data_IF_165695872082
#
_entry.id   IF_165695872082
#
_cell.length_a   1.000
_cell.length_b   1.000
_cell.length_c   1.000
_cell.angle_alpha   90.00
_cell.angle_beta   90.00
_cell.angle_gamma   90.00
#
_symmetry.space_group_name_H-M   'P 1'
#
loop_
_entity.id
_entity.type
_entity.pdbx_description
1 polymer ?
#
# COMPACT_ATOMS: atom_id res chain seq x y z
N UNK A 1 31.63 0.56 7.79
CA UNK A 1 30.64 0.13 9.45
C UNK A 1 29.53 0.96 9.42
N UNK A 2 29.61 2.20 9.57
CA UNK A 2 28.98 3.50 9.78
C UNK A 2 28.05 3.65 8.67
N UNK A 3 28.06 3.80 7.04
CA UNK A 3 27.43 3.99 6.06
C UNK A 3 26.37 3.03 5.83
N UNK A 4 26.70 1.65 6.78
CA UNK A 4 25.92 0.23 6.11
C UNK A 4 24.58 0.52 7.10
N UNK A 5 25.04 0.94 8.67
CA UNK A 5 23.90 1.21 9.33
C UNK A 5 23.37 2.27 8.77
N UNK A 6 23.63 3.62 8.67
CA UNK A 6 22.71 4.66 8.43
C UNK A 6 22.06 3.94 6.73
N UNK A 7 22.37 3.56 5.70
CA UNK A 7 21.74 2.76 4.54
C UNK A 7 20.70 1.85 5.31
N UNK A 8 20.59 0.93 5.98
CA UNK A 8 19.86 -0.01 6.33
C UNK A 8 18.77 1.40 7.33
N UNK A 9 18.97 2.05 7.87
CA UNK A 9 17.99 2.67 8.88
C UNK A 9 17.22 3.25 7.70
N UNK A 10 17.82 3.86 6.79
CA UNK A 10 17.08 4.82 5.71
C UNK A 10 15.72 3.55 5.00
N UNK A 11 16.57 2.57 4.79
CA UNK A 11 15.70 1.66 3.97
C UNK A 11 14.56 1.01 4.94
N UNK A 12 14.77 0.59 6.07
CA UNK A 12 13.37 0.34 7.54
C UNK A 12 12.80 1.54 7.51
N UNK A 13 13.10 2.76 7.37
CA UNK A 13 12.18 3.86 7.59
C UNK A 13 10.99 3.98 6.40
N UNK A 14 11.53 4.02 4.75
CA UNK A 14 11.04 4.11 3.54
C UNK A 14 10.21 2.33 3.27
N UNK A 15 10.75 1.45 4.00
CA UNK A 15 9.55 0.41 4.25
C UNK A 15 8.62 0.43 5.32
N UNK A 16 8.36 0.91 6.17
CA UNK A 16 7.34 0.79 7.19
C UNK A 16 6.77 2.31 6.69
N UNK A 17 7.52 3.27 5.84
CA UNK A 17 6.14 4.77 5.54
C UNK A 17 5.15 4.30 4.20
N UNK A 18 5.65 2.93 3.60
CA UNK A 18 4.80 2.20 2.71
C UNK A 18 3.31 1.36 3.30
N UNK A 19 3.58 0.71 4.44
CA UNK A 19 2.44 0.45 4.96
C UNK A 19 1.84 1.17 5.39
N UNK A 20 2.23 2.31 6.47
CA UNK A 20 1.71 3.57 7.15
C UNK A 20 0.99 4.57 6.25
N UNK A 21 1.24 4.70 4.90
CA UNK A 21 1.01 5.50 3.72
C UNK A 21 -0.28 4.90 3.04
N UNK A 22 -0.30 3.79 3.14
CA UNK A 22 -1.33 2.63 2.32
C UNK A 22 -2.56 2.47 3.15
N UNK A 23 -2.14 2.30 4.73
CA UNK A 23 -3.38 2.11 5.87
C UNK A 23 -3.92 3.61 6.10
N UNK A 24 -3.24 4.79 5.95
CA UNK A 24 -4.06 5.69 5.81
C UNK A 24 -4.72 6.05 5.25
N UNK A 25 -4.19 5.74 4.17
CA UNK A 25 -5.40 5.91 2.49
C UNK A 25 -6.19 5.25 2.53
N UNK A 26 -6.41 3.74 3.32
CA UNK A 26 -7.67 3.08 3.36
C UNK A 26 -8.21 3.88 4.10
N UNK A 27 -8.11 4.13 5.71
CA UNK A 27 -8.86 4.62 6.51
C UNK A 27 -9.86 5.99 6.00
N UNK A 28 -8.10 6.96 5.30
CA UNK A 28 -9.50 8.18 4.78
C UNK A 28 -10.66 7.48 3.78
N UNK A 29 -10.60 6.71 2.81
CA UNK A 29 -11.15 6.00 1.82
C UNK A 29 -12.43 5.80 2.63
N UNK A 30 -12.77 4.83 3.89
CA UNK A 30 -13.56 4.75 4.63
C UNK A 30 -14.17 5.56 5.78
N UNK A 31 -13.64 6.87 5.98
CA UNK A 31 -14.27 7.90 6.13
C UNK A 31 -14.87 8.70 5.48
N UNK A 32 -14.98 8.62 4.12
CA UNK A 32 -15.27 9.04 2.65
C UNK A 32 -16.79 8.28 2.77
N UNK A 33 -16.35 7.03 3.07
CA UNK A 33 -17.85 6.18 2.38
C UNK A 33 -18.81 5.73 3.75
N UNK A 34 -18.32 6.34 4.71
CA UNK A 34 -19.05 6.86 6.11
C UNK A 34 -19.65 8.14 5.88
N UNK A 35 -19.43 9.22 5.45
CA UNK A 35 -20.02 10.06 5.11
C UNK A 35 -20.83 9.97 3.70
N UNK A 36 -20.72 9.24 2.56
CA UNK A 36 -21.62 9.28 1.70
C UNK A 36 -22.78 8.59 2.02
N UNK A 37 -22.65 7.14 2.83
CA UNK A 37 -23.30 6.41 3.24
C UNK A 37 -24.46 6.96 4.06
N UNK A 38 -24.35 8.30 5.01
CA UNK A 38 -24.92 8.73 5.70
C UNK A 38 -25.60 10.01 4.67
N UNK A 39 -25.30 10.14 3.59
CA UNK A 39 -26.16 11.85 2.81
C UNK A 39 -26.54 10.46 2.17
N UNK A 40 -26.57 9.38 1.44
CA UNK A 40 -27.65 8.74 0.34
C UNK A 40 -28.73 8.82 0.24
N UNK A 41 -29.55 9.01 0.06
CA UNK A 41 -31.32 8.59 0.02
C UNK A 41 -31.75 7.24 -0.88
N UNK A 42 -30.70 7.11 -1.78
CA UNK A 42 -30.99 5.79 -2.50
C UNK A 42 -30.45 3.98 -1.92
N UNK A 43 -31.57 3.61 -1.69
CA UNK A 43 -30.79 1.89 -1.65
C UNK A 43 -29.72 1.37 -2.66
N UNK A 44 -29.57 2.01 -3.74
CA UNK A 44 -28.82 1.38 -4.68
C UNK A 44 -27.32 1.72 -4.19
N UNK A 45 -27.30 3.60 -4.04
CA UNK A 45 -26.15 4.23 -3.68
C UNK A 45 -25.67 3.35 -2.27
N UNK A 46 -26.72 3.35 -1.40
CA UNK A 46 -26.14 2.69 -0.22
C UNK A 46 -25.66 1.32 -0.07
N UNK A 47 -26.16 0.40 -1.03
CA UNK A 47 -25.73 -0.99 -0.95
C UNK A 47 -24.52 -1.03 -2.24
N UNK A 48 -23.91 0.19 -2.64
CA UNK A 48 -22.46 -0.21 -3.47
C UNK A 48 -21.67 1.01 -2.71
N UNK A 49 -21.86 1.75 -2.02
CA UNK A 49 -20.78 1.80 -0.78
C UNK A 49 -21.40 1.12 0.03
N UNK A 50 -21.68 0.01 0.88
CA UNK A 50 -21.33 -0.71 1.71
C UNK A 50 -20.68 -1.80 0.88
N UNK A 51 -20.66 -2.08 -0.01
CA UNK A 51 -19.94 -3.32 -0.87
C UNK A 51 -18.47 -3.00 -1.38
N UNK A 52 -18.62 -1.77 -1.41
CA UNK A 52 -17.17 -0.64 -1.61
C UNK A 52 -16.26 -1.11 -0.51
N UNK A 53 -17.05 -0.55 1.15
CA UNK A 53 -16.52 -0.36 2.42
C UNK A 53 -16.05 -1.89 2.53
N UNK A 54 -16.66 -3.17 2.50
CA UNK A 54 -16.26 -4.34 2.56
C UNK A 54 -14.76 -4.72 1.73
N UNK A 55 -14.90 -4.43 0.66
CA UNK A 55 -13.25 -4.58 0.22
C UNK A 55 -12.63 -3.70 0.01
N UNK A 56 -12.74 -2.66 0.49
CA UNK A 56 -11.58 -1.90 1.49
C UNK A 56 -11.60 -2.11 2.26
N UNK A 57 -12.28 -2.78 3.54
CA UNK A 57 -11.98 -3.03 4.87
C UNK A 57 -11.25 -4.79 4.41
N UNK A 58 -11.24 -5.21 4.00
CA UNK A 58 -10.70 -7.16 3.23
C UNK A 58 -9.10 -6.68 3.11
N UNK A 59 -8.90 -5.20 2.43
CA UNK A 59 -7.50 -5.11 1.92
C UNK A 59 -6.35 -5.34 3.42
N UNK A 60 -5.91 -6.26 3.30
CA UNK A 60 -4.71 -6.77 4.40
C UNK A 60 -3.22 -6.02 4.08
N UNK A 61 -2.89 -5.17 5.30
CA UNK A 61 -1.30 -4.71 5.25
C UNK A 61 -0.57 -5.31 6.50
N UNK A 62 0.16 -6.36 5.98
CA UNK A 62 0.70 -7.61 6.91
C UNK A 62 2.08 -6.41 7.59
N UNK A 63 1.71 -5.57 8.67
CA UNK A 63 2.58 -4.96 9.04
C UNK A 63 3.91 -5.57 10.16
N UNK A 64 3.11 -6.42 11.00
CA UNK A 64 4.13 -7.66 11.44
C UNK A 64 4.99 -8.63 10.84
N UNK A 65 4.96 -8.66 9.80
CA UNK A 65 6.00 -8.78 8.83
C UNK A 65 7.18 -8.10 8.39
N UNK A 66 6.98 -7.06 8.72
CA UNK A 66 7.97 -5.79 8.72
C UNK A 66 8.98 -5.94 9.72
N UNK A 67 7.99 -6.02 10.88
CA UNK A 67 8.90 -6.08 11.98
C UNK A 67 9.80 -7.15 12.77
N UNK A 68 9.05 -8.50 12.48
CA UNK A 68 9.65 -9.78 12.23
C UNK A 68 11.21 -9.20 11.27
N UNK A 69 10.86 -9.11 10.03
CA UNK A 69 11.94 -9.21 9.36
C UNK A 69 13.48 -8.38 9.88
N UNK A 70 12.75 -6.67 10.57
CA UNK A 70 13.75 -6.02 10.99
C UNK A 70 14.30 -6.69 12.58
N UNK A 71 13.10 -7.64 13.06
CA UNK A 71 13.87 -8.08 14.70
C UNK A 71 15.32 -9.45 14.08
N UNK A 72 15.02 -9.92 13.31
CA UNK A 72 15.82 -11.09 12.20
C UNK A 72 16.91 -10.23 11.87
N UNK A 73 17.29 -9.48 10.83
CA UNK A 73 18.18 -8.81 10.19
C UNK A 73 18.48 -8.13 11.37
N UNK A 74 18.12 -7.48 12.60
CA UNK A 74 18.94 -7.27 13.97
C UNK A 74 20.14 -8.16 14.33
N UNK A 75 19.44 -9.28 15.20
CA UNK A 75 19.65 -10.48 15.83
C UNK A 75 21.05 -11.04 15.03
N UNK A 76 20.73 -11.22 13.50
CA UNK A 76 21.62 -11.62 12.54
C UNK A 76 23.31 -11.38 12.93
N UNK A 77 22.92 -10.02 12.90
CA UNK A 77 24.34 -9.11 13.41
C UNK A 77 24.97 -9.41 14.78
N UNK A 78 23.98 -10.14 15.89
CA UNK A 78 24.38 -9.80 17.22
C UNK A 78 24.92 -11.41 17.55
N UNK A 79 24.13 -12.45 17.25
CA UNK A 79 24.52 -13.67 17.59
C UNK A 79 24.91 -14.38 16.36
N UNK A 80 26.32 -15.24 16.69
CA UNK A 80 26.81 -16.10 15.51
C UNK A 80 26.05 -17.07 14.66
N UNK A 81 25.39 -16.87 14.10
CA UNK A 81 24.07 -18.30 13.45
C UNK A 81 24.23 -17.99 12.68
N UNK A 82 25.79 -18.28 11.28
CA UNK A 82 25.86 -18.75 10.39
C UNK A 82 25.19 -18.37 9.51
N UNK A 83 24.47 -17.10 9.62
CA UNK A 83 23.11 -16.89 8.64
C UNK A 83 22.27 -17.37 8.41
N UNK A 84 21.73 -18.63 9.59
CA UNK A 84 20.25 -18.63 9.98
C UNK A 84 19.18 -17.45 9.82
N UNK A 85 19.33 -17.00 10.62
CA UNK A 85 18.69 -15.72 11.33
C UNK A 85 18.28 -14.97 9.71
N UNK A 86 19.16 -14.78 9.05
CA UNK A 86 19.27 -13.97 7.61
C UNK A 86 18.18 -14.45 6.61
N UNK A 87 18.20 -15.81 7.13
CA UNK A 87 17.08 -16.70 5.95
C UNK A 87 15.81 -16.54 6.36
N UNK A 88 15.89 -16.51 7.84
CA UNK A 88 14.25 -16.77 8.08
C UNK A 88 14.00 -14.82 8.13
N UNK A 89 15.06 -14.33 8.52
CA UNK A 89 14.51 -12.60 8.13
C UNK A 89 13.88 -12.22 6.60
N UNK A 90 14.59 -13.02 5.71
CA UNK A 90 14.74 -12.83 4.06
C UNK A 90 12.76 -13.50 3.90
N UNK A 91 12.80 -14.45 4.43
CA UNK A 91 11.22 -14.82 4.23
C UNK A 91 10.00 -13.96 5.03
N UNK A 92 10.41 -13.13 6.11
CA UNK A 92 9.53 -12.25 6.79
C UNK A 92 9.56 -10.96 5.43
N UNK A 93 10.75 -10.51 5.00
CA UNK A 93 10.82 -9.98 3.95
C UNK A 93 10.26 -9.43 2.88
N UNK A 94 10.27 -11.24 2.48
CA UNK A 94 8.97 -11.65 0.87
C UNK A 94 7.89 -11.33 1.13
N UNK A 95 7.10 -11.89 2.73
CA UNK A 95 6.15 -11.86 2.44
C UNK A 95 5.25 -9.93 3.06
N UNK A 96 6.29 -9.53 3.80
CA UNK A 96 5.53 -7.91 4.04
C UNK A 96 5.92 -7.49 2.43
N UNK A 97 6.73 -7.41 1.80
CA UNK A 97 6.75 -6.75 0.47
C UNK A 97 5.11 -7.46 -0.59
N UNK A 98 5.15 -8.98 -0.54
CA UNK A 98 4.02 -9.09 -1.16
C UNK A 98 2.86 -8.32 -0.86
N UNK A 99 2.63 -8.41 0.73
CA UNK A 99 1.77 -7.77 1.18
C UNK A 99 1.71 -6.52 0.40
N UNK A 100 2.65 -5.70 0.75
CA UNK A 100 2.55 -4.03 -0.02
C UNK A 100 2.10 -4.15 -1.12
N UNK A 101 2.23 -5.12 -2.06
CA UNK A 101 2.09 -5.35 -3.86
C UNK A 101 0.77 -5.31 -3.82
N UNK A 102 -0.14 -6.34 -2.79
CA UNK A 102 -1.24 -6.68 -2.67
C UNK A 102 -2.12 -5.80 -2.46
N UNK A 103 -1.56 -4.91 -1.47
CA UNK A 103 -2.46 -4.39 -0.58
C UNK A 103 -2.86 -3.03 -2.17
N UNK A 104 -1.86 -2.38 -2.48
CA UNK A 104 -1.77 -1.56 -3.81
C UNK A 104 -1.92 -1.68 -4.77
N UNK A 105 -2.66 -3.02 -5.68
CA UNK A 105 -2.99 -3.65 -6.23
C UNK A 105 -4.51 -3.31 -5.93
N UNK A 106 -4.82 -3.92 -4.76
CA UNK A 106 -6.28 -4.08 -3.98
C UNK A 106 -6.89 -2.55 -4.03
N UNK A 107 -6.32 -1.66 -3.27
CA UNK A 107 -6.68 -0.18 -2.94
C UNK A 107 -6.82 0.25 -4.88
N UNK A 108 -5.90 0.69 -5.10
CA UNK A 108 -6.27 1.32 -7.18
C UNK A 108 -6.98 0.12 -7.71
N UNK A 109 -7.65 -1.02 -7.52
CA UNK A 109 -8.66 -1.51 -8.40
C UNK A 109 -10.00 -1.20 -7.64
N UNK A 110 -10.30 -1.28 -6.34
CA UNK A 110 -11.26 -0.76 -5.34
C UNK A 110 -11.77 0.28 -5.43
N UNK A 111 -10.43 1.59 -5.71
CA UNK A 111 -10.90 3.01 -5.49
C UNK A 111 -11.18 3.38 -7.01
N UNK A 112 -10.74 2.73 -7.85
CA UNK A 112 -11.11 2.97 -9.49
C UNK A 112 -12.09 2.86 -9.27
N UNK A 113 -12.75 1.55 -8.80
CA UNK A 113 -14.39 1.26 -9.19
C UNK A 113 -15.42 1.99 -8.39
N UNK A 114 -14.94 2.58 -6.83
CA UNK A 114 -15.95 3.58 -6.37
C UNK A 114 -15.86 4.61 -6.70
N UNK A 115 -14.58 5.51 -7.91
CA UNK A 115 -14.85 6.86 -8.45
C UNK A 115 -15.64 6.31 -9.40
N UNK A 116 -15.60 5.82 -10.14
CA UNK A 116 -16.44 5.10 -11.40
C UNK A 116 -17.97 4.79 -11.18
N UNK A 117 -18.36 4.18 -9.92
CA UNK A 117 -19.85 4.25 -9.68
C UNK A 117 -20.41 5.09 -8.53
N UNK A 118 -19.76 5.60 -7.59
CA UNK A 118 -19.93 7.00 -7.24
C UNK A 118 -20.08 8.17 -7.43
N UNK A 119 -19.11 8.71 -8.82
CA UNK A 119 -19.12 9.40 -9.66
C UNK A 119 -20.61 10.23 -10.24
N UNK A 120 -21.34 9.38 -10.38
CA UNK A 120 -22.75 9.41 -11.54
C UNK A 120 -22.22 9.62 -12.59
N UNK A 121 -21.20 9.22 -12.99
CA UNK A 121 -20.74 9.52 -14.77
C UNK A 121 -20.04 10.97 -14.43
N UNK A 122 -19.71 11.80 -13.90
CA UNK A 122 -18.91 12.94 -13.66
C UNK A 122 -17.55 12.83 -14.25
N UNK A 123 -16.86 11.39 -13.61
CA UNK A 123 -15.48 11.22 -13.52
C UNK A 123 -15.68 10.01 -14.14
N UNK A 124 -14.99 9.52 -15.31
CA UNK A 124 -13.88 8.27 -15.33
C UNK A 124 -12.61 8.49 -14.96
N UNK A 125 -12.06 7.33 -13.98
CA UNK A 125 -10.88 7.60 -13.61
C UNK A 125 -10.12 6.15 -13.61
N UNK A 126 -8.85 6.08 -13.81
CA UNK A 126 -8.41 4.55 -13.85
C UNK A 126 -7.02 5.59 -12.77
N UNK A 127 -7.05 4.90 -11.73
CA UNK A 127 -6.09 4.76 -10.56
C UNK A 127 -4.59 3.47 -11.13
N UNK A 128 -4.51 3.14 -11.75
CA UNK A 128 -3.44 2.22 -11.66
C UNK A 128 -2.34 2.69 -11.81
N UNK A 129 -1.78 3.49 -11.29
CA UNK A 129 -0.74 4.20 -10.72
C UNK A 129 0.77 2.93 -10.20
N UNK A 130 0.57 2.68 -9.13
CA UNK A 130 1.56 1.43 -8.81
C UNK A 130 1.46 0.51 -9.56
N UNK A 131 2.90 -0.36 -10.51
CA UNK A 131 2.81 -1.08 -11.02
C UNK A 131 2.42 -2.51 -10.33
N UNK A 132 2.18 -3.10 -10.75
CA UNK A 132 2.05 -4.84 -10.16
C UNK A 132 3.04 -5.96 -10.48
N UNK A 133 3.79 -6.12 -9.09
CA UNK A 133 4.97 -6.45 -9.46
C UNK A 133 4.79 -8.16 -9.18
N UNK A 134 5.65 -9.20 -9.08
CA UNK A 134 5.70 -10.39 -8.88
C UNK A 134 7.04 -10.22 -8.13
N UNK A 135 6.75 -10.64 -6.59
CA UNK A 135 7.72 -11.25 -5.48
C UNK A 135 8.67 -11.84 -5.61
N UNK A 136 8.97 -12.94 -6.47
CA UNK A 136 9.71 -13.59 -6.85
C UNK A 136 10.43 -13.11 -7.57
N UNK A 137 10.21 -12.47 -8.79
CA UNK A 137 11.05 -11.60 -9.99
C UNK A 137 11.81 -10.58 -8.89
N UNK A 138 10.95 -9.72 -7.89
CA UNK A 138 11.60 -8.91 -7.47
C UNK A 138 12.73 -9.88 -6.59
N UNK A 139 12.62 -10.60 -5.87
CA UNK A 139 13.66 -11.58 -5.02
C UNK A 139 14.89 -11.90 -6.41
N UNK A 140 14.34 -12.63 -7.29
CA UNK A 140 15.31 -12.79 -8.13
C UNK A 140 16.60 -12.15 -8.82
N UNK A 141 15.62 -11.04 -9.22
CA UNK A 141 16.23 -9.42 -9.73
C UNK A 141 17.68 -9.14 -8.18
N UNK A 142 17.10 -8.86 -7.24
CA UNK A 142 17.59 -8.87 -6.17
C UNK A 142 18.71 -9.09 -5.83
N UNK A 143 19.12 -10.92 -6.27
CA UNK A 143 19.90 -11.62 -5.38
C UNK A 143 20.89 -11.62 -7.35
N UNK A 144 20.32 -11.84 -8.22
CA UNK A 144 21.19 -11.52 -9.50
C UNK A 144 22.16 -10.24 -9.58
N UNK A 145 21.54 -8.93 -9.13
CA UNK A 145 22.02 -7.49 -9.16
C UNK A 145 22.52 -7.49 -7.79
N UNK A 146 22.72 -8.49 -7.01
CA UNK A 146 23.57 -8.16 -5.81
C UNK A 146 23.18 -7.72 -4.79
N UNK A 147 21.54 -7.00 -4.64
CA UNK A 147 20.65 -5.84 -4.18
C UNK A 147 20.42 -4.65 -4.53
N UNK A 148 21.08 -4.40 -5.55
CA UNK A 148 20.58 -3.06 -6.63
C UNK A 148 19.31 -3.04 -6.70
N UNK A 149 18.92 -3.96 -7.50
CA UNK A 149 17.18 -3.99 -7.63
C UNK A 149 16.50 -3.55 -6.63
N UNK A 150 16.96 -4.32 -5.15
CA UNK A 150 16.15 -3.58 -4.19
C UNK A 150 16.30 -2.07 -3.84
N UNK A 151 17.21 -1.35 -4.07
CA UNK A 151 17.10 0.13 -3.69
C UNK A 151 16.37 0.82 -4.88
N UNK A 152 16.62 0.14 -6.47
CA UNK A 152 15.47 0.62 -7.35
C UNK A 152 14.28 0.39 -7.05
N UNK A 153 13.71 -0.70 -6.04
CA UNK A 153 12.24 -0.77 -5.59
C UNK A 153 12.03 0.25 -4.74
N UNK A 154 12.89 0.14 -3.88
CA UNK A 154 12.74 1.52 -2.55
C UNK A 154 12.28 2.98 -3.35
N UNK A 155 13.04 3.08 -3.96
CA UNK A 155 12.83 4.48 -4.74
C UNK A 155 11.17 4.47 -5.77
N UNK A 156 11.38 3.53 -6.57
CA UNK A 156 10.20 3.18 -7.50
C UNK A 156 9.14 3.03 -6.75
N UNK A 157 8.69 2.11 -6.19
CA UNK A 157 7.23 2.21 -5.35
C UNK A 157 7.15 3.18 -4.39
N UNK A 158 8.04 4.13 -3.84
CA UNK A 158 7.74 5.25 -3.17
C UNK A 158 7.11 6.26 -4.00
N UNK A 159 7.77 6.51 -5.06
CA UNK A 159 6.97 7.09 -6.09
C UNK A 159 6.05 6.90 -6.33
N UNK A 160 5.56 5.84 -6.82
CA UNK A 160 4.21 5.35 -7.09
C UNK A 160 3.06 5.65 -6.23
N UNK A 161 3.43 4.77 -4.87
CA UNK A 161 2.87 4.82 -4.02
C UNK A 161 2.68 6.54 -3.69
N UNK A 162 3.40 7.47 -3.39
CA UNK A 162 3.06 8.88 -2.98
C UNK A 162 1.90 9.54 -4.50
N UNK A 163 2.34 8.79 -5.21
CA UNK A 163 1.89 9.62 -6.88
C UNK A 163 0.39 9.11 -6.76
N UNK A 164 -0.14 7.80 -6.48
CA UNK A 164 -1.32 7.36 -5.86
C UNK A 164 -2.41 7.48 -4.67
N UNK A 165 -1.30 7.92 -3.64
CA UNK A 165 -2.00 8.72 -2.60
C UNK A 165 -2.72 10.35 -3.01
N UNK A 166 -1.74 10.89 -3.61
CA UNK A 166 -1.94 12.40 -4.40
C UNK A 166 -3.01 12.28 -5.08
N UNK A 167 -2.95 11.86 -6.00
CA UNK A 167 -4.47 11.51 -7.18
C UNK A 167 -5.67 11.42 -6.20
N UNK A 168 -5.42 10.26 -5.42
CA UNK A 168 -6.62 10.03 -4.59
C UNK A 168 -7.21 10.68 -3.81
N UNK A 169 -5.93 12.06 -3.21
CA UNK A 169 -6.77 12.86 -2.70
C UNK A 169 -7.14 13.49 -2.99
N UNK A 170 -6.87 14.18 -4.81
CA UNK A 170 -7.83 15.30 -5.34
C UNK A 170 -8.74 14.55 -5.97
N UNK A 171 -9.15 13.24 -6.27
CA UNK A 171 -10.66 12.57 -6.50
C UNK A 171 -11.65 12.52 -5.68
N UNK A 172 -10.84 12.01 -4.01
CA UNK A 172 -12.11 12.53 -2.98
C UNK A 172 -12.34 13.62 -2.80
N UNK A 173 -11.58 14.72 -2.79
CA UNK A 173 -12.10 16.23 -2.70
C UNK A 173 -13.18 16.49 -3.47
N UNK A 174 -13.08 16.11 -5.07
CA UNK A 174 -13.87 16.05 -6.37
C UNK A 174 -15.53 15.26 -6.10
N UNK A 175 -15.41 14.08 -5.16
CA UNK A 175 -16.20 13.08 -4.99
C UNK A 175 -17.26 14.14 -3.79
N UNK A 176 -16.21 14.35 -2.94
CA UNK A 176 -17.07 15.25 -1.33
C UNK A 176 -17.64 16.51 -1.70
N UNK A 177 -16.84 17.41 -2.72
CA UNK A 177 -17.85 18.60 -3.27
C UNK A 177 -18.94 17.80 -3.96
N UNK A 178 -19.18 16.85 -4.93
CA UNK A 178 -20.20 16.70 -5.71
C UNK A 178 -21.35 16.50 -5.02
N UNK A 179 -21.15 15.22 -3.47
CA UNK A 179 -21.87 15.06 -2.69
C UNK A 179 -22.49 15.68 -1.65
N UNK A 180 -21.57 17.51 -1.66
CA UNK A 180 -21.91 18.51 -1.03
C UNK A 180 -23.23 19.51 -1.64
N UNK A 181 -22.44 19.96 -3.60
CA UNK A 181 -23.75 20.38 -3.95
C UNK A 181 -25.10 19.36 -3.93
N UNK A 182 -24.95 18.02 -4.19
CA UNK A 182 -26.34 17.53 -4.32
C UNK A 182 -27.29 17.27 -3.32
N UNK A 183 -26.98 17.76 -2.22
CA UNK A 183 -27.96 17.91 -1.16
C UNK A 183 -28.27 19.33 -0.91
#
# INVERSE_FOLDING_TARGET
MIFGIISAIFQFAVMNQWANTLKMNKDNTKLVLDYLNMKAQDVEEKFDISLIRNKIESVEIKTWAFWLYLVFYILNYILPTYGLLGIIGFVFFAIYIQSVFSASNQLQDVKTKMYNALSKGEMLVNLKLIKSRNVGLVILLSIITLGIYAYYLLVALSKEINSFVEQDKELRNKLILQAVKSS
#
